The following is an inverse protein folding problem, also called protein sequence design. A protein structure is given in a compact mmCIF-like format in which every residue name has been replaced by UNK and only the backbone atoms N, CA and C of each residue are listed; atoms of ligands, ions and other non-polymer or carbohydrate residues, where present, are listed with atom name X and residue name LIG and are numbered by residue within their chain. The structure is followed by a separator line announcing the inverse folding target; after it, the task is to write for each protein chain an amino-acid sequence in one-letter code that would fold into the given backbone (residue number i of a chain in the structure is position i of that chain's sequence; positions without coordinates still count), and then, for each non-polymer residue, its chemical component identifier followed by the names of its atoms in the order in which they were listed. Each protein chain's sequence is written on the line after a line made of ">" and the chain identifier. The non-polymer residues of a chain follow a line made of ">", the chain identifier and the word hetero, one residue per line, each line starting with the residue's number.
data_IF_402496667890
#
_entry.id   IF_402496667890
#
_cell.length_a   1.000
_cell.length_b   1.000
_cell.length_c   1.000
_cell.angle_alpha   90.00
_cell.angle_beta   90.00
_cell.angle_gamma   90.00
#
_symmetry.space_group_name_H-M   'P 1'
#
loop_
_entity.id
_entity.type
_entity.pdbx_description
1 polymer ?
#
# COMPACT_ATOMS: atom_id res chain seq x y z
N UNK A 1 -14.78 -2.44 -26.94
CA UNK A 1 -13.82 -3.24 -26.72
C UNK A 1 -14.39 -3.69 -25.01
N UNK A 2 -14.86 -5.03 -25.05
CA UNK A 2 -14.57 -5.35 -23.54
C UNK A 2 -13.19 -5.51 -22.79
N UNK A 3 -13.42 -4.90 -22.08
CA UNK A 3 -12.11 -4.93 -21.24
C UNK A 3 -11.79 -6.12 -20.31
N UNK A 4 -10.51 -6.46 -20.74
CA UNK A 4 -10.14 -7.95 -20.51
C UNK A 4 -9.92 -7.48 -19.23
N UNK A 5 -10.18 -7.95 -17.66
CA UNK A 5 -9.40 -7.76 -16.49
C UNK A 5 -8.20 -7.94 -16.73
N UNK A 6 -7.78 -7.70 -14.94
CA UNK A 6 -5.91 -7.41 -15.52
C UNK A 6 -5.51 -8.79 -15.22
N UNK A 7 -6.15 -10.25 -14.45
CA UNK A 7 -5.87 -11.28 -14.38
C UNK A 7 -6.08 -11.75 -15.47
N UNK A 8 -6.71 -11.93 -17.09
CA UNK A 8 -6.63 -12.09 -17.80
C UNK A 8 -5.31 -11.52 -18.82
N UNK A 9 -4.96 -10.17 -18.72
CA UNK A 9 -3.98 -9.61 -19.21
C UNK A 9 -2.33 -10.16 -18.89
N UNK A 10 -2.32 -10.68 -17.69
CA UNK A 10 -1.50 -11.50 -17.09
C UNK A 10 -1.06 -12.45 -17.50
N UNK A 11 -2.31 -13.26 -16.88
CA UNK A 11 -2.15 -14.85 -17.45
C UNK A 11 -1.32 -15.11 -18.80
N UNK A 12 -2.53 -14.36 -19.85
CA UNK A 12 -1.83 -14.44 -21.47
C UNK A 12 -0.57 -13.85 -21.25
N UNK A 13 -0.31 -12.66 -21.16
CA UNK A 13 1.39 -12.23 -21.32
C UNK A 13 2.52 -13.49 -20.62
N UNK A 14 1.87 -13.92 -19.31
CA UNK A 14 2.71 -15.34 -18.94
C UNK A 14 2.74 -16.46 -19.84
N UNK A 15 1.77 -16.76 -20.08
CA UNK A 15 1.62 -17.97 -21.21
C UNK A 15 2.22 -17.82 -22.56
N UNK A 16 2.05 -16.61 -23.09
CA UNK A 16 2.89 -15.95 -24.14
C UNK A 16 4.25 -16.07 -23.96
N UNK A 17 5.08 -15.84 -22.81
CA UNK A 17 6.21 -15.86 -22.62
C UNK A 17 7.00 -16.83 -22.46
N UNK A 18 6.38 -18.24 -21.85
CA UNK A 18 6.35 -19.39 -21.71
C UNK A 18 6.64 -19.78 -22.93
N UNK A 19 5.28 -19.98 -23.64
CA UNK A 19 5.47 -20.52 -25.11
C UNK A 19 6.85 -19.87 -26.03
N UNK A 20 7.07 -18.70 -26.08
CA UNK A 20 8.19 -18.21 -26.31
C UNK A 20 9.62 -18.69 -26.06
N UNK A 21 9.68 -19.14 -24.65
CA UNK A 21 11.06 -19.26 -24.47
C UNK A 21 10.62 -21.08 -24.85
N UNK A 22 9.90 -21.77 -24.94
CA UNK A 22 9.52 -23.13 -25.20
C UNK A 22 10.22 -23.15 -26.48
N UNK A 23 9.64 -22.40 -27.36
CA UNK A 23 10.02 -22.16 -28.66
C UNK A 23 11.29 -22.26 -29.29
N UNK A 24 11.86 -20.92 -28.74
CA UNK A 24 13.05 -21.08 -28.80
C UNK A 24 14.31 -21.56 -28.29
N UNK A 25 14.03 -22.66 -26.90
CA UNK A 25 15.00 -23.59 -26.75
C UNK A 25 14.50 -24.69 -27.24
N UNK A 26 13.57 -24.88 -28.39
CA UNK A 26 13.64 -26.18 -29.44
C UNK A 26 14.12 -25.55 -30.54
N UNK A 27 14.22 -24.43 -31.05
CA UNK A 27 14.85 -24.28 -32.09
C UNK A 27 16.78 -24.12 -31.70
N UNK A 28 16.83 -24.01 -30.37
CA UNK A 28 18.42 -24.02 -30.27
C UNK A 28 18.35 -25.31 -30.61
N UNK A 29 17.58 -26.44 -29.71
CA UNK A 29 18.11 -27.81 -29.75
C UNK A 29 18.27 -28.16 -30.77
N UNK A 30 17.05 -28.02 -31.80
CA UNK A 30 17.35 -28.39 -33.29
C UNK A 30 18.66 -27.43 -34.07
N UNK A 31 19.15 -26.39 -33.63
CA UNK A 31 20.34 -26.02 -34.42
C UNK A 31 21.90 -26.66 -33.52
N UNK A 32 22.27 -26.84 -32.83
CA UNK A 32 22.43 -27.41 -32.21
C UNK A 32 22.91 -29.48 -32.77
N UNK A 33 21.55 -29.77 -32.65
CA UNK A 33 21.82 -31.01 -33.23
C UNK A 33 21.95 -30.70 -35.18
N UNK A 34 21.42 -29.65 -35.20
CA UNK A 34 22.26 -29.76 -36.62
C UNK A 34 23.43 -29.47 -37.35
N UNK A 35 23.99 -28.72 -36.25
CA UNK A 35 25.70 -28.22 -36.26
C UNK A 35 26.59 -29.53 -35.76
N UNK A 36 26.11 -30.31 -35.42
CA UNK A 36 26.48 -32.03 -35.01
C UNK A 36 26.41 -32.31 -36.62
N UNK A 37 26.95 -32.05 -37.53
CA UNK A 37 27.03 -32.90 -38.82
C UNK A 37 27.82 -33.75 -38.47
N UNK A 38 27.01 -34.98 -38.55
CA UNK A 38 28.13 -36.29 -38.53
C UNK A 38 28.19 -36.57 -40.06
N UNK A 39 29.07 -36.48 -40.12
CA UNK A 39 29.54 -37.04 -41.67
C UNK A 39 28.40 -38.71 -41.95
N UNK A 40 28.19 -38.28 -43.27
CA UNK A 40 27.73 -39.66 -43.51
C UNK A 40 28.38 -40.80 -43.10
N UNK A 41 27.88 -41.92 -42.52
CA UNK A 41 28.29 -42.99 -41.63
C UNK A 41 29.11 -44.05 -42.76
N UNK A 42 28.59 -43.90 -43.98
CA UNK A 42 29.24 -44.54 -45.10
C UNK A 42 30.55 -43.78 -45.43
N UNK A 43 30.89 -42.22 -45.24
CA UNK A 43 32.03 -41.82 -45.45
C UNK A 43 33.20 -41.83 -44.17
N UNK A 44 32.49 -41.98 -43.22
CA UNK A 44 32.86 -42.34 -41.61
C UNK A 44 34.01 -44.00 -41.53
N UNK A 45 32.86 -45.02 -42.09
CA UNK A 45 33.26 -45.97 -42.48
C UNK A 45 34.69 -46.11 -43.22
N UNK A 46 34.77 -45.15 -44.49
CA UNK A 46 35.97 -45.15 -45.33
C UNK A 46 36.94 -44.53 -44.59
N UNK A 47 36.86 -43.58 -43.77
CA UNK A 47 37.90 -42.88 -42.97
C UNK A 47 38.59 -43.44 -42.38
N UNK A 48 37.82 -44.44 -41.17
CA UNK A 48 38.42 -45.13 -40.21
C UNK A 48 39.24 -46.14 -40.50
N UNK A 49 39.10 -46.97 -41.69
CA UNK A 49 39.71 -48.25 -42.31
C UNK A 49 40.51 -47.69 -42.84
N UNK A 50 40.54 -46.76 -43.69
CA UNK A 50 41.80 -45.93 -43.99
C UNK A 50 42.95 -45.83 -43.24
N UNK A 51 42.51 -44.94 -41.90
CA UNK A 51 43.47 -44.48 -40.66
C UNK A 51 44.12 -45.95 -40.30
N UNK A 52 42.44 -46.83 -40.03
CA UNK A 52 43.53 -48.38 -39.02
C UNK A 52 44.01 -49.02 -40.09
N UNK A 53 44.20 -49.37 -41.69
CA UNK A 53 45.08 -49.77 -42.35
C UNK A 53 46.26 -49.16 -42.04
N UNK A 54 46.51 -47.37 -42.25
CA UNK A 54 47.93 -47.15 -42.05
C UNK A 54 48.45 -47.37 -40.85
N UNK A 55 47.84 -47.33 -39.95
CA UNK A 55 47.70 -47.74 -38.52
C UNK A 55 48.75 -49.44 -38.31
N UNK A 56 48.60 -50.19 -39.40
CA UNK A 56 48.82 -51.23 -39.17
C UNK A 56 50.33 -51.56 -39.49
N UNK A 57 51.17 -52.07 -38.44
CA UNK A 57 52.60 -52.43 -39.19
C UNK A 57 53.40 -53.61 -39.47
N UNK A 58 54.29 -53.75 -40.09
CA UNK A 58 55.14 -55.16 -39.93
C UNK A 58 56.50 -54.86 -39.72
N UNK A 59 56.85 -55.88 -38.76
CA UNK A 59 57.89 -55.17 -37.35
C UNK A 59 58.35 -57.42 -37.44
N UNK A 60 59.54 -57.25 -37.75
CA UNK A 60 60.44 -58.54 -36.86
C UNK A 60 59.61 -59.61 -37.54
N UNK A 61 59.36 -59.80 -38.67
CA UNK A 61 58.12 -60.68 -39.55
C UNK A 61 56.60 -61.57 -39.22
N UNK A 62 56.51 -60.33 -38.46
CA UNK A 62 54.83 -60.25 -37.61
C UNK A 62 53.94 -59.26 -38.14
N UNK A 63 52.73 -58.95 -37.78
CA UNK A 63 52.13 -57.92 -38.39
C UNK A 63 51.79 -57.55 -36.91
N UNK A 64 51.65 -56.04 -36.41
CA UNK A 64 51.51 -55.24 -35.38
C UNK A 64 50.29 -54.64 -35.47
N UNK A 65 49.49 -55.05 -34.59
CA UNK A 65 48.34 -54.31 -34.88
C UNK A 65 47.66 -53.44 -33.42
N UNK A 66 48.98 -53.25 -32.56
CA UNK A 66 48.99 -52.68 -31.12
C UNK A 66 48.21 -50.89 -31.74
N UNK A 67 48.22 -50.61 -32.63
CA UNK A 67 48.08 -48.81 -32.33
C UNK A 67 46.78 -48.81 -33.14
N UNK A 68 46.20 -50.09 -33.87
CA UNK A 68 44.89 -49.76 -34.34
C UNK A 68 43.81 -49.76 -33.57
N UNK A 69 42.96 -48.89 -33.76
CA UNK A 69 41.49 -49.04 -33.37
C UNK A 69 40.59 -49.78 -33.63
N UNK A 70 40.32 -51.10 -33.00
CA UNK A 70 39.21 -51.91 -33.45
C UNK A 70 37.49 -51.09 -33.20
N UNK A 71 37.36 -50.21 -32.44
CA UNK A 71 36.06 -49.82 -32.02
C UNK A 71 36.62 -48.61 -31.85
N UNK A 72 36.13 -47.79 -33.04
CA UNK A 72 35.60 -45.90 -32.78
C UNK A 72 34.77 -45.34 -33.42
N UNK A 73 34.15 -44.22 -33.25
CA UNK A 73 32.85 -43.43 -33.68
C UNK A 73 31.77 -44.71 -34.02
N UNK A 74 31.70 -45.70 -33.80
CA UNK A 74 30.61 -46.34 -34.14
C UNK A 74 30.85 -47.75 -35.09
N UNK A 75 32.20 -47.55 -35.32
CA UNK A 75 32.58 -48.31 -36.71
C UNK A 75 33.38 -49.63 -35.69
N UNK A 76 33.43 -50.56 -36.18
CA UNK A 76 33.80 -51.58 -35.77
C UNK A 76 35.11 -52.38 -36.76
N UNK A 77 36.17 -52.43 -36.47
CA UNK A 77 37.16 -53.21 -37.57
C UNK A 77 37.55 -54.58 -37.09
N UNK A 78 37.75 -54.98 -38.75
CA UNK A 78 39.00 -56.19 -38.26
C UNK A 78 39.45 -56.70 -39.21
N UNK A 79 40.33 -57.10 -39.28
CA UNK A 79 41.44 -57.68 -39.77
C UNK A 79 41.65 -59.22 -39.98
N UNK A 80 41.57 -58.96 -41.63
CA UNK A 80 41.47 -61.01 -42.09
C UNK A 80 43.00 -61.00 -42.80
N UNK A 81 43.28 -62.36 -42.93
CA UNK A 81 44.39 -62.71 -43.65
C UNK A 81 43.95 -62.95 -45.23
N UNK A 82 44.73 -63.24 -46.05
CA UNK A 82 44.31 -63.79 -47.69
C UNK A 82 43.28 -64.65 -47.57
N UNK A 83 43.00 -65.93 -46.52
CA UNK A 83 42.31 -67.12 -46.85
C UNK A 83 41.13 -66.44 -45.89
N UNK A 84 40.58 -65.54 -45.39
CA UNK A 84 39.39 -64.53 -44.88
C UNK A 84 39.43 -65.01 -43.47
N UNK A 85 40.62 -65.74 -42.94
CA UNK A 85 40.68 -65.97 -41.28
C UNK A 85 41.00 -64.67 -40.75
N UNK A 86 39.83 -64.02 -39.46
CA UNK A 86 40.34 -62.75 -38.93
C UNK A 86 41.38 -63.15 -37.66
N UNK A 87 42.49 -62.27 -38.03
CA UNK A 87 44.01 -61.76 -37.22
C UNK A 87 43.40 -61.05 -35.98
N UNK A 88 42.66 -59.98 -36.45
CA UNK A 88 42.52 -59.60 -35.04
C UNK A 88 41.16 -58.77 -35.34
N UNK A 89 40.60 -57.67 -34.88
CA UNK A 89 39.28 -56.93 -33.96
C UNK A 89 37.92 -57.28 -33.69
N UNK A 90 37.42 -56.51 -33.38
CA UNK A 90 36.04 -57.28 -33.19
C UNK A 90 34.76 -57.03 -34.07
N UNK A 91 34.12 -58.69 -33.87
CA UNK A 91 33.12 -58.91 -34.92
C UNK A 91 31.76 -58.41 -34.55
N UNK A 92 31.07 -57.24 -35.49
CA UNK A 92 30.09 -56.47 -35.62
C UNK A 92 29.10 -57.67 -34.89
N UNK A 93 28.24 -57.41 -33.58
CA UNK A 93 27.24 -58.34 -33.30
C UNK A 93 26.14 -58.54 -33.68
N UNK A 94 26.13 -57.82 -35.11
CA UNK A 94 24.92 -57.47 -35.52
C UNK A 94 25.20 -58.05 -37.22
N UNK A 95 25.73 -58.46 -37.74
CA UNK A 95 26.11 -59.35 -39.08
C UNK A 95 26.89 -60.71 -38.70
N UNK A 96 25.76 -61.27 -38.66
CA UNK A 96 26.09 -63.11 -38.47
C UNK A 96 26.72 -63.78 -40.30
N UNK A 97 26.36 -63.10 -41.28
CA UNK A 97 26.49 -63.64 -42.68
C UNK A 97 27.85 -63.60 -42.93
N UNK A 98 28.83 -64.54 -43.12
CA UNK A 98 30.50 -64.31 -43.81
C UNK A 98 29.92 -63.93 -45.07
N UNK A 99 30.82 -62.46 -44.97
CA UNK A 99 30.72 -61.75 -46.30
C UNK A 99 32.02 -62.15 -46.68
N UNK A 100 32.24 -61.96 -48.20
CA UNK A 100 33.10 -61.99 -48.89
C UNK A 100 33.94 -60.98 -48.97
N UNK A 101 35.33 -61.21 -48.62
CA UNK A 101 36.25 -59.88 -48.68
C UNK A 101 36.54 -59.55 -50.44
N UNK A 102 36.33 -57.99 -50.57
CA UNK A 102 36.42 -57.38 -51.84
C UNK A 102 35.92 -56.00 -51.69
N UNK A 103 37.38 -55.90 -52.93
CA UNK A 103 37.94 -54.41 -53.16
C UNK A 103 36.94 -53.65 -53.81
N UNK A 104 36.26 -52.90 -53.37
CA UNK A 104 35.17 -52.04 -54.12
C UNK A 104 34.39 -50.96 -53.29
N UNK A 105 33.20 -50.38 -53.87
CA UNK A 105 32.45 -49.64 -53.41
C UNK A 105 32.14 -49.88 -51.92
N UNK A 106 31.59 -48.93 -50.91
CA UNK A 106 30.91 -49.37 -49.56
C UNK A 106 29.62 -50.21 -50.21
N UNK A 107 29.23 -51.56 -49.39
CA UNK A 107 28.97 -52.35 -49.92
C UNK A 107 27.25 -52.34 -48.06
N UNK A 108 26.12 -52.28 -48.80
CA UNK A 108 25.09 -52.17 -47.45
C UNK A 108 24.91 -53.29 -47.47
N UNK A 109 24.61 -54.00 -46.49
CA UNK A 109 24.32 -55.24 -45.39
C UNK A 109 23.26 -55.48 -44.65
N UNK A 110 22.17 -56.16 -44.75
CA UNK A 110 21.06 -56.52 -43.56
C UNK A 110 21.57 -57.18 -42.40
N UNK A 111 21.85 -56.72 -41.62
CA UNK A 111 22.07 -57.15 -40.13
C UNK A 111 20.68 -57.67 -39.18
N UNK A 112 20.96 -57.74 -37.83
CA UNK A 112 20.06 -58.37 -37.42
C UNK A 112 19.21 -57.16 -36.72
N UNK A 113 19.99 -55.98 -36.65
CA UNK A 113 19.29 -54.50 -35.59
C UNK A 113 19.48 -53.27 -37.32
N UNK A 114 19.16 -54.29 -38.42
CA UNK A 114 18.98 -52.53 -39.39
C UNK A 114 20.06 -52.83 -40.17
N UNK A 115 20.38 -52.32 -41.43
CA UNK A 115 21.29 -51.95 -42.36
C UNK A 115 22.65 -51.58 -41.66
N UNK A 116 23.57 -51.90 -42.48
CA UNK A 116 25.08 -51.57 -41.87
C UNK A 116 25.79 -51.60 -42.91
N UNK A 117 26.99 -50.42 -43.47
CA UNK A 117 27.69 -49.80 -44.32
C UNK A 117 29.12 -50.94 -43.91
N UNK A 118 29.61 -51.45 -44.99
CA UNK A 118 30.52 -52.44 -44.93
C UNK A 118 31.48 -51.67 -46.11
N UNK A 119 33.05 -51.93 -45.60
CA UNK A 119 33.96 -51.22 -46.75
C UNK A 119 35.23 -52.29 -46.05
N UNK A 120 35.70 -53.05 -47.16
CA UNK A 120 36.70 -53.64 -47.18
C UNK A 120 37.60 -52.93 -48.04
N UNK A 121 39.28 -52.99 -47.63
CA UNK A 121 40.67 -52.45 -48.27
C UNK A 121 41.44 -53.43 -47.84
N UNK A 122 42.12 -53.63 -49.12
CA UNK A 122 42.92 -54.54 -49.40
C UNK A 122 44.37 -53.59 -48.81
N UNK A 123 45.36 -54.41 -48.03
CA UNK A 123 46.19 -53.63 -47.76
C UNK A 123 47.41 -54.37 -48.33
N UNK A 124 48.56 -54.54 -48.84
CA UNK A 124 49.72 -54.80 -49.83
C UNK A 124 51.27 -54.58 -48.84
N UNK A 125 51.37 -55.19 -47.55
CA UNK A 125 52.87 -55.76 -47.18
C UNK A 125 53.72 -56.71 -47.71
N UNK A 126 55.19 -56.29 -46.98
CA UNK A 126 56.05 -56.76 -47.38
C UNK A 126 55.75 -58.24 -46.80
N UNK A 127 55.11 -58.61 -45.97
CA UNK A 127 54.09 -60.27 -45.14
C UNK A 127 53.06 -60.65 -45.92
N UNK A 128 52.33 -60.07 -46.56
CA UNK A 128 51.25 -60.83 -48.03
C UNK A 128 50.38 -59.36 -47.71
N UNK A 129 49.26 -60.08 -48.25
CA UNK A 129 48.13 -59.24 -48.55
C UNK A 129 47.24 -59.28 -47.03
N UNK A 130 46.37 -58.06 -46.16
CA UNK A 130 45.60 -58.34 -45.75
C UNK A 130 44.54 -57.40 -45.73
N UNK A 131 43.14 -57.68 -45.24
CA UNK A 131 42.32 -56.94 -45.46
C UNK A 131 41.70 -56.49 -43.92
N UNK A 132 41.45 -55.14 -44.55
CA UNK A 132 40.92 -54.63 -43.34
C UNK A 132 39.50 -53.81 -43.72
N UNK A 133 38.46 -54.50 -42.72
CA UNK A 133 37.20 -54.41 -42.68
C UNK A 133 36.52 -53.46 -42.05
N UNK A 134 36.22 -52.43 -42.21
CA UNK A 134 35.18 -51.49 -41.83
C UNK A 134 33.72 -52.06 -41.29
N UNK A 135 32.65 -51.73 -40.41
CA UNK A 135 31.20 -52.10 -40.07
C UNK A 135 30.43 -51.25 -39.06
N UNK A 136 29.61 -50.01 -39.63
CA UNK A 136 29.10 -49.29 -39.07
C UNK A 136 27.51 -49.44 -38.97
N UNK A 137 26.49 -49.38 -38.57
CA UNK A 137 25.27 -49.04 -38.56
C UNK A 137 24.84 -48.17 -39.44
N UNK A 138 24.20 -47.84 -40.64
CA UNK A 138 23.74 -47.14 -41.43
C UNK A 138 22.62 -46.33 -40.40
N UNK A 139 21.76 -46.91 -39.65
CA UNK A 139 20.68 -45.97 -38.73
C UNK A 139 21.34 -45.01 -37.39
N UNK A 140 22.63 -45.68 -37.53
CA UNK A 140 23.54 -44.97 -36.23
C UNK A 140 23.26 -43.28 -36.07
N UNK A 141 22.75 -42.22 -36.81
CA UNK A 141 22.03 -41.21 -36.65
C UNK A 141 20.93 -41.08 -36.23
N UNK A 142 20.00 -42.26 -36.80
CA UNK A 142 18.52 -41.30 -36.45
C UNK A 142 17.84 -41.70 -35.08
N UNK A 143 18.53 -42.48 -34.18
CA UNK A 143 17.85 -42.56 -32.54
C UNK A 143 17.67 -41.15 -32.13
N UNK A 144 18.47 -39.96 -31.98
CA UNK A 144 18.58 -38.76 -31.30
C UNK A 144 16.73 -38.30 -31.32
N UNK A 145 17.11 -38.10 -32.93
CA UNK A 145 15.68 -37.14 -33.35
C UNK A 145 14.23 -38.10 -32.64
N UNK A 146 14.39 -39.17 -33.22
CA UNK A 146 12.86 -40.14 -33.26
C UNK A 146 12.64 -40.41 -31.50
N UNK A 147 13.69 -39.84 -30.73
CA UNK A 147 13.21 -39.83 -29.04
C UNK A 147 12.85 -38.12 -28.44
N UNK A 148 13.27 -37.40 -29.62
CA UNK A 148 13.52 -36.10 -28.87
C UNK A 148 12.10 -35.69 -29.24
N UNK A 149 11.55 -35.87 -30.97
CA UNK A 149 10.22 -35.18 -31.58
C UNK A 149 9.25 -35.88 -30.55
N UNK A 150 8.84 -36.64 -30.61
CA UNK A 150 7.69 -37.41 -29.52
C UNK A 150 7.83 -36.72 -28.24
N UNK A 151 8.81 -36.53 -27.63
CA UNK A 151 9.02 -36.50 -26.24
C UNK A 151 8.57 -34.60 -26.16
N UNK A 152 9.03 -33.94 -27.38
CA UNK A 152 8.79 -32.60 -27.29
C UNK A 152 7.00 -32.49 -27.42
N UNK A 153 6.37 -33.12 -28.62
CA UNK A 153 5.13 -33.36 -28.36
C UNK A 153 4.29 -33.57 -27.37
N UNK A 154 5.06 -34.16 -26.69
CA UNK A 154 3.91 -34.34 -25.13
C UNK A 154 4.42 -33.53 -23.82
N UNK A 155 5.42 -33.24 -23.25
CA UNK A 155 6.24 -32.31 -22.93
C UNK A 155 5.60 -30.91 -23.02
N UNK A 156 5.73 -29.92 -24.25
CA UNK A 156 5.21 -28.87 -24.49
C UNK A 156 3.64 -28.97 -24.31
N UNK A 157 2.77 -29.62 -24.55
CA UNK A 157 1.35 -29.21 -24.39
C UNK A 157 1.33 -29.47 -22.99
N UNK A 158 1.63 -30.03 -22.32
CA UNK A 158 2.05 -30.03 -20.45
C UNK A 158 2.75 -29.04 -19.88
N UNK A 159 3.45 -28.26 -20.54
CA UNK A 159 4.13 -26.95 -19.93
C UNK A 159 2.98 -26.10 -20.08
N UNK A 160 2.26 -25.41 -21.51
CA UNK A 160 1.77 -24.45 -21.43
C UNK A 160 0.69 -24.68 -20.63
N UNK A 161 -0.33 -25.87 -20.60
CA UNK A 161 -1.65 -26.15 -19.29
C UNK A 161 -0.78 -25.87 -18.31
N UNK A 162 0.14 -26.18 -17.62
CA UNK A 162 0.83 -25.96 -16.45
C UNK A 162 0.80 -24.19 -15.77
N UNK A 163 1.75 -23.52 -17.34
CA UNK A 163 1.85 -22.59 -17.20
C UNK A 163 0.51 -21.57 -17.08
N UNK A 164 -0.47 -22.31 -18.36
CA UNK A 164 -1.68 -21.41 -17.88
C UNK A 164 -2.20 -21.65 -16.59
N UNK A 165 -2.53 -22.39 -16.08
CA UNK A 165 -3.13 -23.13 -14.48
C UNK A 165 -2.38 -22.57 -13.81
N UNK A 166 -0.46 -22.37 -13.57
CA UNK A 166 0.20 -21.49 -12.28
C UNK A 166 -0.63 -19.97 -12.97
N UNK A 167 -0.47 -19.69 -13.64
CA UNK A 167 -1.02 -18.18 -14.31
C UNK A 167 -2.31 -17.76 -13.56
N UNK A 168 -3.33 -18.36 -13.98
CA UNK A 168 -4.15 -18.13 -13.48
C UNK A 168 -4.44 -18.46 -11.84
N UNK A 169 -3.69 -19.26 -10.96
CA UNK A 169 -3.89 -19.89 -9.90
C UNK A 169 -2.94 -18.34 -8.92
N UNK A 170 -2.05 -18.21 -9.51
CA UNK A 170 -0.88 -16.82 -8.90
C UNK A 170 -2.00 -15.38 -9.00
N UNK A 171 -2.32 -15.27 -10.73
CA UNK A 171 -3.10 -14.22 -10.62
C UNK A 171 -4.43 -14.04 -9.74
N UNK A 172 -5.32 -15.24 -10.09
CA UNK A 172 -6.21 -15.14 -8.93
C UNK A 172 -6.15 -14.90 -7.26
N UNK A 173 -5.38 -15.20 -6.66
CA UNK A 173 -4.55 -15.52 -5.14
C UNK A 173 -4.02 -13.72 -5.03
N UNK A 174 -3.58 -13.30 -6.05
CA UNK A 174 -2.97 -12.18 -6.07
C UNK A 174 -3.43 -10.64 -5.93
N UNK A 175 -4.69 -10.89 -7.03
CA UNK A 175 -5.35 -9.44 -7.11
C UNK A 175 -6.81 -9.69 -6.37
N UNK A 176 -7.64 -11.24 -5.14
CA UNK A 176 -7.88 -10.99 -5.10
C UNK A 176 -8.39 -9.55 -3.74
N UNK A 177 -7.48 -9.69 -3.30
CA UNK A 177 -7.14 -8.41 -1.92
C UNK A 177 -7.67 -7.10 -2.71
N UNK A 178 -7.32 -7.28 -3.71
CA UNK A 178 -7.48 -5.47 -4.37
C UNK A 178 -9.21 -5.74 -5.21
N UNK A 179 -9.95 -6.67 -5.17
CA UNK A 179 -11.28 -6.73 -5.28
C UNK A 179 -12.07 -6.43 -4.21
N UNK A 180 -11.36 -6.18 -3.33
CA UNK A 180 -11.69 -6.20 -1.81
C UNK A 180 -11.67 -4.17 -1.23
N UNK A 181 -10.59 -4.21 -1.61
CA UNK A 181 -10.73 -2.56 -1.91
C UNK A 181 -11.50 -2.19 -2.91
N UNK A 182 -11.21 -2.39 -3.84
CA UNK A 182 -12.45 -1.68 -4.84
C UNK A 182 -13.77 -1.50 -4.57
N UNK A 183 -14.28 -2.91 -4.07
CA UNK A 183 -15.58 -2.87 -3.18
C UNK A 183 -16.09 -2.42 -2.29
N UNK A 184 -15.00 -2.11 -1.44
CA UNK A 184 -15.13 -1.23 0.32
C UNK A 184 -15.16 0.10 -0.46
N UNK A 185 -14.22 0.61 -1.26
CA UNK A 185 -14.30 2.01 -2.28
C UNK A 185 -16.09 2.31 -2.98
N UNK A 186 -16.22 1.44 -3.75
CA UNK A 186 -17.33 1.55 -4.06
C UNK A 186 -18.77 2.01 -3.13
N UNK A 187 -18.80 0.67 -2.00
CA UNK A 187 -19.63 1.17 -0.95
C UNK A 187 -20.13 2.22 -0.47
N UNK A 188 -18.58 2.77 0.03
CA UNK A 188 -18.85 3.98 0.58
C UNK A 188 -18.87 5.43 -0.66
N UNK A 189 -18.50 5.40 -1.51
CA UNK A 189 -18.95 6.43 -2.80
C UNK A 189 -20.41 6.22 -2.94
N UNK A 190 -21.28 5.57 -2.61
CA UNK A 190 -22.65 5.29 -2.81
C UNK A 190 -23.32 5.94 -1.35
N UNK A 191 -22.51 6.21 -0.38
CA UNK A 191 -22.96 6.62 1.11
C UNK A 191 -24.08 6.12 2.01
N UNK A 192 -23.69 4.78 2.03
CA UNK A 192 -24.73 3.51 2.68
C UNK A 192 -23.65 3.01 4.07
N UNK A 193 -22.81 2.99 4.10
CA UNK A 193 -22.01 2.91 5.18
C UNK A 193 -20.41 3.18 5.29
N UNK A 194 -20.63 4.54 5.93
CA UNK A 194 -19.41 4.56 6.56
C UNK A 194 -18.23 3.86 7.58
N UNK A 195 -18.99 2.89 8.01
CA UNK A 195 -18.16 2.10 9.31
C UNK A 195 -17.32 0.60 8.12
N UNK A 196 -17.77 0.81 7.01
CA UNK A 196 -17.10 -0.95 6.48
C UNK A 196 -15.64 -0.46 6.35
N UNK A 197 -15.16 -1.22 6.55
CA UNK A 197 -13.48 -1.59 6.42
C UNK A 197 -12.91 -2.26 5.54
N UNK A 198 -12.29 -2.14 5.04
CA UNK A 198 -11.20 -3.57 4.03
C UNK A 198 -10.83 -4.95 4.62
N UNK A 199 -10.53 -4.70 5.81
CA UNK A 199 -9.94 -5.74 6.94
C UNK A 199 -8.94 -6.50 6.78
N UNK A 200 -7.98 -6.06 6.08
CA UNK A 200 -6.83 -7.27 5.65
C UNK A 200 -5.76 -7.39 6.65
N UNK A 201 -5.50 -8.07 7.30
CA UNK A 201 -4.17 -7.97 7.91
C UNK A 201 -3.35 -7.67 7.93
N UNK A 202 -2.93 -6.78 8.99
CA UNK A 202 -1.45 -5.91 8.57
C UNK A 202 -0.27 -6.67 8.62
N UNK A 203 0.09 -6.49 7.08
CA UNK A 203 1.43 -7.11 6.58
C UNK A 203 2.21 -6.18 5.66
N UNK A 204 3.35 -6.93 5.20
CA UNK A 204 4.38 -6.39 4.45
C UNK A 204 4.17 -6.18 2.96
N UNK A 205 2.80 -6.50 2.68
CA UNK A 205 2.82 -6.58 1.23
C UNK A 205 1.97 -5.06 0.89
N UNK A 206 2.69 -4.31 -0.33
CA UNK A 206 2.23 -3.32 -0.46
C UNK A 206 0.99 -2.96 -0.47
N UNK A 207 -0.06 -4.12 -0.92
CA UNK A 207 -1.49 -4.23 -1.07
C UNK A 207 -2.08 -4.48 0.63
N UNK A 208 -1.14 -4.54 1.16
CA UNK A 208 -1.66 -5.01 2.68
C UNK A 208 -1.49 -3.30 3.53
N UNK A 209 -0.48 -2.98 2.95
CA UNK A 209 0.00 -1.11 3.20
C UNK A 209 -1.34 -0.01 2.73
N UNK A 210 -1.10 -0.64 1.27
CA UNK A 210 -2.12 0.32 1.10
C UNK A 210 -3.73 0.21 1.68
N UNK A 211 -4.25 -1.25 2.03
CA UNK A 211 -5.96 -1.31 2.82
C UNK A 211 -5.55 -0.05 4.00
N UNK A 212 -4.39 -0.72 4.62
CA UNK A 212 -4.54 0.00 5.62
C UNK A 212 -4.89 1.49 6.06
N UNK A 213 -3.87 2.04 4.67
CA UNK A 213 -4.32 3.46 4.96
C UNK A 213 -5.79 3.97 4.18
N UNK A 214 -5.90 3.29 3.38
CA UNK A 214 -7.64 3.64 2.82
C UNK A 214 -8.97 3.26 4.15
N UNK A 215 -8.38 1.90 5.21
CA UNK A 215 -8.77 1.99 6.50
C UNK A 215 -8.81 3.20 7.38
N UNK A 216 -7.60 3.50 7.22
CA UNK A 216 -7.25 4.68 8.84
C UNK A 216 -7.98 6.09 8.22
N UNK A 217 -7.62 5.96 6.75
CA UNK A 217 -8.50 7.25 5.71
C UNK A 217 -10.34 7.22 6.44
N UNK A 218 -10.83 5.82 6.14
CA UNK A 218 -12.37 5.92 6.29
C UNK A 218 -12.27 6.20 7.89
N UNK A 219 -11.77 5.69 8.85
CA UNK A 219 -11.65 5.98 10.30
C UNK A 219 -12.01 7.77 10.15
N UNK A 220 -11.07 8.33 9.37
CA UNK A 220 -10.95 9.69 9.68
C UNK A 220 -12.68 10.83 9.27
N UNK A 221 -12.57 9.71 8.11
CA UNK A 221 -14.03 10.33 7.19
C UNK A 221 -15.37 10.11 8.03
N UNK A 222 -15.21 8.83 8.98
CA UNK A 222 -16.28 8.23 9.49
C UNK A 222 -16.75 9.44 10.84
N UNK A 223 -15.29 9.77 11.61
CA UNK A 223 -15.23 10.64 12.33
C UNK A 223 -15.48 12.16 12.11
N UNK A 224 -15.47 12.55 10.99
CA UNK A 224 -16.06 14.04 10.54
C UNK A 224 -17.17 13.72 10.28
N UNK A 225 -18.02 13.09 9.91
CA UNK A 225 -19.38 12.77 9.37
C UNK A 225 -20.19 12.73 10.61
N UNK A 226 -19.44 11.48 11.37
CA UNK A 226 -20.33 11.49 12.78
C UNK A 226 -20.07 13.60 13.47
N UNK A 227 -19.36 13.55 13.87
CA UNK A 227 -18.85 14.84 14.48
C UNK A 227 -19.74 16.24 13.58
N UNK A 228 -19.90 16.22 12.13
CA UNK A 228 -20.86 16.91 11.63
C UNK A 228 -22.09 17.05 11.82
N UNK A 229 -22.53 15.68 12.27
CA UNK A 229 -24.08 15.12 12.23
C UNK A 229 -24.40 15.50 13.49
N UNK A 230 -23.15 15.69 14.36
CA UNK A 230 -23.56 15.69 16.17
C UNK A 230 -23.68 17.38 16.01
N UNK A 231 -22.78 17.79 15.15
CA UNK A 231 -23.13 19.46 15.19
C UNK A 231 -24.37 20.20 14.67
N UNK A 232 -24.85 19.50 13.48
CA UNK A 232 -25.94 20.01 13.19
C UNK A 232 -27.14 19.45 14.10
N UNK A 233 -27.53 18.43 14.18
CA UNK A 233 -28.15 18.59 15.34
C UNK A 233 -28.36 19.40 17.22
N UNK A 234 -27.28 19.46 17.46
CA UNK A 234 -26.81 20.23 18.53
C UNK A 234 -26.80 21.82 18.53
N UNK A 235 -26.39 22.16 17.31
CA UNK A 235 -27.12 23.50 16.61
C UNK A 235 -28.74 23.58 16.55
N UNK A 236 -29.09 22.76 16.24
CA UNK A 236 -30.45 22.80 15.79
C UNK A 236 -31.58 22.55 17.17
N UNK A 237 -30.83 21.98 18.04
CA UNK A 237 -31.35 21.84 19.30
C UNK A 237 -31.52 23.14 20.59
N UNK A 238 -30.18 23.93 19.89
CA UNK A 238 -29.90 25.06 20.59
C UNK A 238 -30.51 26.27 20.22
N UNK A 239 -31.38 26.39 18.40
CA UNK A 239 -31.52 26.96 17.70
C UNK A 239 -33.46 26.62 18.37
N UNK A 240 -34.06 25.72 18.81
CA UNK A 240 -35.27 25.59 19.33
C UNK A 240 -35.46 25.60 19.96
N UNK A 241 -34.65 26.00 21.27
CA UNK A 241 -35.26 26.13 22.25
C UNK A 241 -35.95 27.66 22.42
N UNK A 242 -34.97 29.07 22.30
CA UNK A 242 -35.30 30.59 21.95
C UNK A 242 -36.30 30.27 20.82
N UNK A 243 -36.24 29.91 19.99
CA UNK A 243 -37.64 29.89 19.29
C UNK A 243 -39.26 29.23 19.38
N UNK A 244 -38.93 28.66 20.66
CA UNK A 244 -40.33 27.82 21.10
C UNK A 244 -40.83 29.06 22.33
N UNK A 245 -39.39 29.80 22.72
CA UNK A 245 -39.73 30.87 24.32
C UNK A 245 -40.55 31.55 23.34
N UNK A 246 -39.85 31.98 22.42
CA UNK A 246 -40.48 33.68 21.62
C UNK A 246 -42.09 32.88 20.63
N UNK A 247 -42.11 32.03 20.20
CA UNK A 247 -43.75 31.54 20.48
C UNK A 247 -44.45 31.32 21.60
N UNK A 248 -44.18 30.97 22.09
CA UNK A 248 -44.84 30.46 23.59
C UNK A 248 -45.42 32.02 24.57
N UNK A 249 -44.73 33.09 24.41
CA UNK A 249 -44.81 34.67 24.60
C UNK A 249 -45.74 35.62 23.74
N UNK A 250 -45.33 35.16 22.64
CA UNK A 250 -46.28 35.66 21.46
C UNK A 250 -47.90 35.14 21.83
N UNK A 251 -47.45 33.99 21.71
CA UNK A 251 -49.28 33.00 22.27
C UNK A 251 -49.59 33.60 23.74
N UNK A 252 -49.01 33.70 24.31
CA UNK A 252 -49.44 34.58 25.65
C UNK A 252 -49.95 35.80 25.77
N UNK A 253 -49.08 36.72 24.76
CA UNK A 253 -49.33 37.91 24.61
C UNK A 253 -50.95 37.94 23.47
N UNK A 254 -51.17 37.35 22.81
CA UNK A 254 -52.56 36.96 22.05
C UNK A 254 -53.84 36.49 22.31
N UNK A 255 -53.50 35.64 23.54
CA UNK A 255 -54.59 34.93 24.07
C UNK A 255 -55.33 35.50 25.94
N UNK A 256 -54.72 36.52 25.80
CA UNK A 256 -54.85 37.05 27.36
C UNK A 256 -55.50 38.63 27.08
N UNK A 257 -55.42 39.26 27.91
CA UNK A 257 -56.03 40.50 28.02
C UNK A 257 -54.75 41.56 28.72
N UNK A 258 -53.59 41.62 27.81
CA UNK A 258 -52.71 41.85 28.43
C UNK A 258 -52.42 43.26 28.46
N UNK A 259 -51.91 43.69 29.71
CA UNK A 259 -51.71 44.79 29.88
C UNK A 259 -50.46 46.17 29.37
N UNK A 260 -50.14 47.05 29.05
CA UNK A 260 -49.38 47.44 28.60
C UNK A 260 -47.93 47.32 28.97
N UNK A 261 -47.78 46.59 30.41
CA UNK A 261 -46.48 46.16 31.13
C UNK A 261 -46.16 44.85 30.54
N UNK A 262 -47.17 44.05 30.86
CA UNK A 262 -46.98 42.78 30.06
C UNK A 262 -46.69 42.97 29.11
N UNK A 263 -47.30 43.68 27.59
CA UNK A 263 -46.84 43.40 26.14
C UNK A 263 -45.05 44.11 25.90
N UNK A 264 -45.24 45.22 27.11
CA UNK A 264 -43.04 45.58 27.35
C UNK A 264 -42.31 44.61 27.82
N UNK A 265 -42.91 43.43 28.99
CA UNK A 265 -42.15 42.37 29.43
C UNK A 265 -41.84 41.64 28.35
N UNK A 266 -43.39 40.99 27.66
CA UNK A 266 -43.14 39.90 26.39
C UNK A 266 -42.28 40.48 25.37
N UNK A 267 -42.08 41.82 24.58
CA UNK A 267 -41.51 42.28 24.35
C UNK A 267 -39.99 42.17 24.04
N UNK A 268 -39.35 42.65 25.83
CA UNK A 268 -38.19 42.27 26.28
C UNK A 268 -37.92 40.72 26.32
N UNK A 269 -38.69 39.84 26.42
CA UNK A 269 -38.34 37.90 26.42
C UNK A 269 -37.90 38.08 25.22
N UNK A 270 -39.13 38.25 24.25
CA UNK A 270 -38.53 38.45 22.56
C UNK A 270 -37.05 38.86 22.14
N UNK A 271 -36.93 39.59 22.41
CA UNK A 271 -35.71 40.60 22.43
C UNK A 271 -34.48 39.64 22.93
N UNK A 272 -34.83 39.64 23.99
CA UNK A 272 -33.45 38.60 24.43
C UNK A 272 -32.96 37.48 23.79
N UNK A 273 -34.24 36.87 23.76
CA UNK A 273 -34.32 35.92 22.71
C UNK A 273 -33.46 35.48 21.20
N UNK A 274 -34.01 36.61 20.95
CA UNK A 274 -33.90 36.83 19.37
C UNK A 274 -32.02 37.09 19.33
N UNK A 275 -31.56 37.89 20.13
CA UNK A 275 -30.00 38.31 20.50
C UNK A 275 -29.28 37.12 20.83
N UNK A 276 -29.88 36.40 21.29
CA UNK A 276 -29.56 34.96 21.44
C UNK A 276 -29.52 34.34 20.67
N UNK A 277 -30.30 34.01 19.88
CA UNK A 277 -30.66 33.46 18.28
C UNK A 277 -29.10 33.63 17.69
N UNK A 278 -28.88 35.66 17.41
CA UNK A 278 -28.00 36.21 16.27
C UNK A 278 -26.64 35.55 17.31
N UNK A 279 -26.31 36.02 18.27
CA UNK A 279 -25.21 35.91 18.96
C UNK A 279 -24.66 33.89 18.58
N UNK A 280 -25.78 33.07 18.97
CA UNK A 280 -24.97 31.89 18.64
C UNK A 280 -25.13 31.64 17.27
N UNK A 281 -25.71 32.00 15.81
CA UNK A 281 -25.51 31.73 14.60
C UNK A 281 -23.87 32.24 14.07
N UNK A 282 -23.88 33.59 15.03
CA UNK A 282 -22.25 34.27 14.79
C UNK A 282 -21.41 33.12 15.15
N UNK A 283 -21.38 32.86 16.49
CA UNK A 283 -20.74 31.68 16.69
C UNK A 283 -20.57 30.58 15.89
N UNK A 284 -21.91 30.03 15.64
CA UNK A 284 -21.17 28.63 14.63
C UNK A 284 -21.11 29.56 12.90
N UNK A 285 -21.06 30.13 12.55
CA UNK A 285 -20.20 30.59 11.45
C UNK A 285 -18.77 30.93 11.47
N UNK A 286 -18.44 31.22 12.68
CA UNK A 286 -16.89 31.61 13.17
C UNK A 286 -16.45 30.02 13.11
N UNK A 287 -17.03 29.67 14.05
CA UNK A 287 -16.53 28.19 14.07
C UNK A 287 -16.10 27.33 13.07
N UNK A 288 -17.69 27.41 12.04
CA UNK A 288 -17.29 26.65 10.64
C UNK A 288 -16.36 26.98 9.62
N UNK A 289 -16.20 28.46 9.73
CA UNK A 289 -14.72 28.98 9.24
C UNK A 289 -13.79 28.81 9.65
N UNK A 290 -13.62 28.63 11.27
CA UNK A 290 -11.70 28.11 11.77
C UNK A 290 -11.63 26.81 11.30
N UNK A 291 -12.24 25.39 11.08
CA UNK A 291 -12.21 24.69 10.91
C UNK A 291 -12.30 23.74 9.90
N UNK A 292 -13.08 24.63 8.57
CA UNK A 292 -12.40 24.29 7.26
C UNK A 292 -11.45 25.25 7.32
N UNK A 293 -10.69 26.00 7.78
CA UNK A 293 -9.10 26.50 7.17
C UNK A 293 -9.43 27.71 6.54
N UNK A 294 -10.54 28.24 6.35
CA UNK A 294 -11.15 29.18 5.18
C UNK A 294 -10.97 30.51 6.11
N UNK A 295 -10.65 30.74 7.12
CA UNK A 295 -10.35 31.62 8.16
C UNK A 295 -9.05 31.93 8.00
N UNK A 296 -8.22 32.82 7.22
CA UNK A 296 -6.87 33.68 6.84
C UNK A 296 -6.81 34.16 8.53
N UNK A 297 -5.32 33.94 9.04
CA UNK A 297 -5.49 34.28 10.29
C UNK A 297 -3.90 35.76 10.13
N UNK A 298 -4.76 36.77 10.50
CA UNK A 298 -4.34 37.86 10.20
C UNK A 298 -3.48 38.31 11.13
N UNK A 299 -2.30 37.84 11.54
CA UNK A 299 -1.63 38.02 11.92
C UNK A 299 -0.40 38.86 11.80
N UNK A 300 0.33 40.23 13.26
CA UNK A 300 0.95 41.29 13.17
C UNK A 300 1.88 41.20 14.55
N UNK A 301 2.91 41.97 14.91
CA UNK A 301 3.26 41.89 15.72
C UNK A 301 2.38 43.37 16.99
N UNK A 302 2.21 42.05 17.69
CA UNK A 302 1.35 42.50 18.99
C UNK A 302 1.53 41.93 19.76
N UNK A 303 1.58 42.87 21.35
CA UNK A 303 2.05 42.78 22.66
C UNK A 303 0.56 42.06 23.34
N UNK A 304 0.45 40.60 23.44
CA UNK A 304 -0.28 40.16 24.27
C UNK A 304 -0.90 40.92 25.72
N UNK A 305 0.22 41.22 26.27
CA UNK A 305 0.29 41.71 27.87
C UNK A 305 -0.45 42.97 27.71
N UNK A 306 -0.29 43.92 26.65
CA UNK A 306 -1.32 45.18 26.39
C UNK A 306 -2.37 44.75 26.59
N UNK A 307 -2.44 43.31 24.75
CA UNK A 307 -3.87 43.52 24.38
C UNK A 307 -5.21 42.86 25.97
N UNK A 308 -4.35 41.85 27.13
CA UNK A 308 -4.79 41.54 28.03
C UNK A 308 -5.76 42.48 28.98
N UNK A 309 -4.77 43.64 29.24
CA UNK A 309 -4.99 44.93 30.15
C UNK A 309 -6.16 45.46 29.76
N UNK A 310 -5.85 45.68 28.03
CA UNK A 310 -6.89 46.36 27.30
C UNK A 310 -8.27 45.34 27.54
N UNK A 311 -8.59 44.11 27.53
CA UNK A 311 -9.60 43.13 27.41
C UNK A 311 -10.02 43.44 29.23
N UNK A 312 -9.60 43.17 29.85
CA UNK A 312 -9.49 42.97 31.20
C UNK A 312 -9.96 44.37 32.06
N UNK A 313 -9.79 45.61 31.51
CA UNK A 313 -10.23 46.81 31.44
C UNK A 313 -11.96 47.27 30.87
N UNK A 314 -11.85 46.35 29.66
CA UNK A 314 -13.39 46.60 28.98
C UNK A 314 -14.40 45.80 29.32
N UNK A 315 -13.78 44.71 30.25
CA UNK A 315 -14.48 43.63 30.95
C UNK A 315 -14.74 44.12 32.58
N UNK A 316 -14.29 44.88 33.35
CA UNK A 316 -14.57 45.16 34.54
C UNK A 316 -15.80 45.89 34.75
N UNK A 317 -15.98 46.46 33.42
CA UNK A 317 -17.25 47.59 33.45
C UNK A 317 -18.70 46.39 33.40
N UNK A 318 -18.18 45.31 32.86
CA UNK A 318 -19.47 43.98 32.98
C UNK A 318 -19.28 42.97 34.40
N UNK A 319 -18.44 43.25 34.68
CA UNK A 319 -18.38 42.55 36.11
C UNK A 319 -19.71 42.32 36.76
N UNK A 320 -20.47 40.64 37.08
CA UNK A 320 -21.45 40.82 38.19
C UNK A 320 -21.06 40.21 39.07
N UNK A 321 -22.05 40.42 40.35
CA UNK A 321 -21.83 39.57 41.44
C UNK A 321 -20.71 40.00 42.32
N UNK A 322 -20.36 41.34 42.02
CA UNK A 322 -19.10 41.66 42.83
C UNK A 322 -17.48 40.76 42.95
N UNK A 323 -17.99 40.10 41.77
CA UNK A 323 -16.20 39.21 41.76
C UNK A 323 -15.44 40.61 40.94
N UNK A 324 -13.86 40.24 41.45
CA UNK A 324 -13.06 41.25 41.70
C UNK A 324 -12.22 40.62 40.41
N UNK A 325 -11.99 41.22 39.28
CA UNK A 325 -11.21 40.76 38.01
C UNK A 325 -9.51 41.82 37.83
N UNK A 326 -8.86 41.00 38.50
CA UNK A 326 -6.92 41.50 37.79
C UNK A 326 -6.39 40.58 36.72
N UNK A 327 -5.42 41.93 36.28
CA UNK A 327 -5.04 41.49 35.88
C UNK A 327 -3.21 41.74 35.92
N UNK A 328 -2.46 40.46 36.08
CA UNK A 328 -0.58 40.92 36.37
C UNK A 328 -0.23 40.31 35.15
N UNK A 329 0.52 41.26 34.17
CA UNK A 329 0.81 41.25 32.99
C UNK A 329 1.97 42.18 33.05
N UNK A 330 2.93 42.21 34.00
CA UNK A 330 3.96 43.27 33.93
C UNK A 330 4.66 43.68 32.93
N UNK A 331 4.86 42.61 32.70
CA UNK A 331 6.12 42.69 30.92
C UNK A 331 5.68 42.54 29.70
N UNK A 332 6.20 43.36 29.02
CA UNK A 332 5.25 43.16 27.34
C UNK A 332 6.04 42.09 26.70
N UNK A 333 4.67 41.18 26.59
CA UNK A 333 5.35 39.78 25.22
C UNK A 333 4.72 39.76 23.89
N UNK A 334 5.89 40.42 23.56
CA UNK A 334 5.34 40.49 21.33
C UNK A 334 5.69 39.27 20.88
N UNK A 335 4.72 38.68 20.44
CA UNK A 335 4.78 37.68 19.23
C UNK A 335 3.38 38.05 18.03
N UNK A 336 3.34 37.18 16.96
CA UNK A 336 2.86 36.97 15.90
C UNK A 336 1.49 36.90 16.12
N UNK A 337 0.28 37.80 16.48
CA UNK A 337 -1.20 37.33 16.80
C UNK A 337 -2.11 38.36 16.03
N UNK A 338 -3.46 37.17 15.59
CA UNK A 338 -4.52 37.78 15.62
C UNK A 338 -5.10 38.52 16.71
N UNK A 339 -5.07 39.98 16.55
CA UNK A 339 -5.57 40.44 17.86
C UNK A 339 -7.13 40.32 17.79
N UNK A 340 -8.03 41.01 16.88
CA UNK A 340 -9.51 39.99 17.07
C UNK A 340 -9.51 38.57 17.09
N UNK A 341 -8.94 37.46 16.60
CA UNK A 341 -9.19 36.27 17.78
C UNK A 341 -8.42 36.03 19.02
N UNK A 342 -7.44 36.95 19.20
CA UNK A 342 -7.39 36.48 20.39
C UNK A 342 -7.92 37.48 21.49
N UNK A 343 -8.57 38.77 21.34
CA UNK A 343 -9.64 39.28 21.53
C UNK A 343 -11.13 38.56 22.16
N UNK A 344 -10.90 37.42 21.12
CA UNK A 344 -12.02 36.82 21.57
C UNK A 344 -11.63 35.80 22.38
N UNK A 345 -10.92 34.69 22.27
CA UNK A 345 -9.52 33.60 23.00
C UNK A 345 -10.41 34.52 24.88
N UNK A 346 -9.50 35.74 25.20
CA UNK A 346 -9.84 35.87 26.28
C UNK A 346 -10.73 37.01 26.95
N UNK A 347 -11.92 37.26 25.74
CA UNK A 347 -13.70 37.33 26.04
C UNK A 347 -14.26 36.04 26.42
N UNK A 348 -13.75 34.83 25.60
CA UNK A 348 -14.48 33.33 26.24
C UNK A 348 -13.67 32.87 27.70
N UNK A 349 -12.64 33.07 28.21
CA UNK A 349 -11.75 32.68 29.00
C UNK A 349 -12.80 33.68 29.86
N UNK A 350 -13.04 34.84 30.24
CA UNK A 350 -13.00 35.94 31.01
C UNK A 350 -14.34 35.84 31.39
N UNK A 351 -15.35 35.16 30.15
CA UNK A 351 -16.98 35.30 30.49
C UNK A 351 -17.34 33.82 30.92
N UNK A 352 -16.21 33.08 30.95
CA UNK A 352 -16.66 31.89 31.65
C UNK A 352 -16.19 31.69 32.92
N UNK A 353 -15.39 32.42 33.45
CA UNK A 353 -14.93 32.78 34.70
C UNK A 353 -15.53 33.54 35.71
N UNK A 354 -16.49 34.50 35.04
CA UNK A 354 -17.42 35.46 35.82
C UNK A 354 -18.82 34.43 35.77
N UNK A 355 -19.16 33.41 34.95
CA UNK A 355 -20.28 32.65 34.70
C UNK A 355 -20.15 31.47 36.03
N UNK A 356 -18.92 31.03 35.98
CA UNK A 356 -18.99 29.70 36.74
C UNK A 356 -18.01 29.92 38.07
N UNK A 357 -17.85 31.05 38.18
CA UNK A 357 -17.44 31.79 39.70
C UNK A 357 -18.20 31.94 40.55
N UNK A 358 -17.72 32.35 41.98
CA UNK A 358 -18.65 32.70 43.14
C UNK A 358 -18.62 34.06 43.32
N UNK A 359 -19.87 33.98 44.12
CA UNK A 359 -20.07 35.52 44.51
C UNK A 359 -19.46 35.96 45.44
N UNK A 360 -18.71 36.86 44.91
CA UNK A 360 -17.55 37.73 45.76
C UNK A 360 -16.33 37.13 45.64
N UNK A 361 -16.11 36.37 44.20
CA UNK A 361 -15.23 35.79 44.33
C UNK A 361 -14.12 36.40 43.34
N UNK A 362 -13.12 35.69 43.31
CA UNK A 362 -11.99 36.41 42.23
C UNK A 362 -11.60 35.76 40.66
N UNK A 363 -11.50 36.52 39.64
CA UNK A 363 -10.81 35.85 38.46
C UNK A 363 -9.16 37.03 38.18
N UNK A 364 -8.69 36.05 38.24
CA UNK A 364 -7.11 36.18 37.40
C UNK A 364 -7.01 36.22 36.56
N UNK A 365 -6.06 36.97 35.27
CA UNK A 365 -5.84 37.28 34.25
C UNK A 365 -4.02 37.48 34.56
N UNK A 366 -3.18 36.53 33.72
CA UNK A 366 -1.54 36.21 33.68
C UNK A 366 -0.96 36.31 32.62
N UNK A 367 -0.27 36.92 31.81
CA UNK A 367 0.87 36.86 30.66
C UNK A 367 2.15 37.08 31.42
N UNK A 368 2.86 35.98 30.94
CA UNK A 368 3.82 35.93 31.13
C UNK A 368 4.56 35.13 30.05
N UNK A 369 6.07 35.27 29.90
CA UNK A 369 6.99 34.64 29.45
C UNK A 369 8.14 33.88 29.79
N UNK A 370 7.65 32.23 28.96
CA UNK A 370 8.63 31.04 29.30
C UNK A 370 9.41 30.62 28.67
N UNK A 371 10.83 31.48 28.43
CA UNK A 371 11.36 30.94 27.33
C UNK A 371 10.88 31.61 26.04
N UNK A 372 10.68 30.71 24.82
CA UNK A 372 10.09 31.08 23.47
C UNK A 372 8.89 30.89 23.60
N UNK A 373 7.77 30.37 24.62
CA UNK A 373 6.57 30.86 24.93
C UNK A 373 5.95 31.97 25.75
N UNK A 374 4.67 32.29 24.61
CA UNK A 374 3.93 33.16 25.99
C UNK A 374 2.74 32.44 26.87
N UNK A 375 2.54 32.65 27.82
CA UNK A 375 2.10 32.25 28.58
C UNK A 375 0.60 32.56 29.06
N UNK A 376 -0.17 32.76 28.72
CA UNK A 376 -1.98 33.53 29.01
C UNK A 376 -2.81 32.42 30.01
N UNK A 377 -2.92 32.89 31.07
CA UNK A 377 -3.67 31.74 31.89
C UNK A 377 -5.08 33.10 32.86
N UNK A 378 -6.24 32.44 32.79
CA UNK A 378 -7.25 33.00 33.27
C UNK A 378 -7.94 31.92 34.45
N UNK A 379 -7.49 32.55 35.54
CA UNK A 379 -7.69 31.77 37.23
C UNK A 379 -9.39 32.26 37.53
N UNK A 380 -10.13 31.56 37.95
CA UNK A 380 -11.40 31.31 38.70
C UNK A 380 -11.19 30.60 40.21
N UNK A 381 -11.67 31.11 40.92
CA UNK A 381 -12.20 30.22 42.42
C UNK A 381 -13.57 29.35 42.10
N UNK A 382 -13.99 29.45 41.30
CA UNK A 382 -15.72 28.90 41.35
C UNK A 382 -15.37 27.50 41.53
N UNK A 383 -16.97 26.64 40.93
CA UNK A 383 -17.03 25.47 41.07
C UNK A 383 -16.43 24.19 40.83
N UNK A 384 -15.73 24.60 39.88
CA UNK A 384 -14.08 24.20 39.24
C UNK A 384 -14.83 22.47 38.24
N UNK A 385 -14.19 21.76 38.01
CA UNK A 385 -14.58 21.14 36.98
C UNK A 385 -13.91 19.66 37.26
N UNK A 386 -14.72 18.10 37.55
CA UNK A 386 -14.01 16.96 37.49
C UNK A 386 -13.12 16.45 36.72
N UNK A 387 -12.14 16.25 37.48
CA UNK A 387 -11.32 15.49 36.28
C UNK A 387 -11.82 14.12 34.86
N UNK A 388 -12.73 13.83 34.81
CA UNK A 388 -13.10 12.82 34.77
C UNK A 388 -14.01 13.73 33.17
N UNK A 389 -14.19 15.10 33.48
CA UNK A 389 -14.72 16.23 31.97
C UNK A 389 -13.95 16.86 31.70
N UNK A 390 -12.57 17.25 32.33
CA UNK A 390 -11.60 18.04 31.94
C UNK A 390 -11.41 18.24 30.50
N UNK A 391 -11.12 16.98 29.65
CA UNK A 391 -11.29 16.59 28.52
C UNK A 391 -12.51 17.16 27.67
N UNK A 392 -13.54 16.78 28.04
CA UNK A 392 -15.26 17.01 27.26
C UNK A 392 -15.20 18.39 27.11
N UNK A 393 -15.10 19.45 27.86
CA UNK A 393 -15.20 20.70 28.37
C UNK A 393 -15.02 21.47 26.81
N UNK A 394 -13.89 20.75 26.08
CA UNK A 394 -13.59 21.42 24.86
C UNK A 394 -14.33 20.90 23.55
N UNK A 395 -15.21 19.74 23.92
CA UNK A 395 -16.34 19.50 22.91
C UNK A 395 -17.35 20.52 22.75
N UNK A 396 -18.00 20.62 21.65
CA UNK A 396 -18.62 21.98 21.18
C UNK A 396 -20.25 21.56 21.32
N UNK A 397 -20.79 22.38 21.93
CA UNK A 397 -21.81 22.53 22.93
C UNK A 397 -22.08 21.58 24.81
N UNK A 398 -20.58 21.33 25.13
CA UNK A 398 -20.67 20.92 26.11
C UNK A 398 -20.47 21.79 27.20
N UNK A 399 -21.84 20.70 28.37
CA UNK A 399 -21.59 21.96 29.15
C UNK A 399 -21.50 21.01 30.66
N UNK A 400 -20.84 21.28 31.69
CA UNK A 400 -20.77 20.23 32.83
C UNK A 400 -22.12 20.27 33.33
N UNK A 401 -22.81 21.72 33.98
CA UNK A 401 -23.92 21.56 34.40
C UNK A 401 -24.79 23.00 33.70
N UNK A 402 -26.46 22.51 33.59
CA UNK A 402 -26.76 23.96 33.15
C UNK A 402 -26.64 25.01 34.32
N UNK A 403 -26.19 26.19 34.23
CA UNK A 403 -26.21 27.52 34.91
C UNK A 403 -27.04 27.74 35.59
N UNK A 404 -27.31 27.51 37.01
CA UNK A 404 -28.02 28.39 38.24
C UNK A 404 -28.91 29.71 38.13
N UNK A 405 -28.10 30.06 36.83
CA UNK A 405 -29.19 31.74 36.82
C UNK A 405 -28.95 31.69 35.36
N UNK A 406 -30.51 31.49 34.78
CA UNK A 406 -30.91 32.21 33.42
C UNK A 406 -30.11 32.40 32.43
N UNK A 407 -28.69 32.44 32.69
CA UNK A 407 -28.40 32.98 31.48
C UNK A 407 -27.28 31.26 30.80
N UNK A 408 -28.00 30.70 29.87
CA UNK A 408 -27.31 29.78 29.01
C UNK A 408 -26.63 29.74 28.29
N UNK A 409 -25.25 29.12 28.35
CA UNK A 409 -23.99 29.30 28.04
C UNK A 409 -24.37 28.22 26.57
N UNK A 410 -23.86 28.52 25.43
CA UNK A 410 -23.65 28.15 24.28
C UNK A 410 -23.11 27.20 24.34
N UNK A 411 -21.93 26.43 25.74
CA UNK A 411 -20.82 25.33 25.45
C UNK A 411 -19.74 25.35 23.83
N UNK A 412 -19.92 26.39 23.30
CA UNK A 412 -18.99 27.15 21.97
C UNK A 412 -17.86 27.53 22.54
N UNK A 413 -17.56 28.50 23.87
CA UNK A 413 -16.61 29.50 24.52
C UNK A 413 -15.18 28.38 23.94
N UNK A 414 -15.34 27.33 25.09
CA UNK A 414 -13.77 26.99 25.58
C UNK A 414 -13.63 26.16 24.04
N UNK A 415 -14.31 25.39 23.50
CA UNK A 415 -13.76 25.11 21.74
C UNK A 415 -13.64 26.00 21.09
N UNK A 416 -13.67 27.27 21.03
CA UNK A 416 -13.15 28.14 20.30
C UNK A 416 -11.81 28.47 20.52
N UNK A 417 -11.60 28.73 22.12
CA UNK A 417 -10.26 29.25 22.73
C UNK A 417 -9.65 28.44 22.24
N UNK A 418 -9.46 26.46 22.48
CA UNK A 418 -9.18 25.72 21.65
C UNK A 418 -9.01 25.78 20.03
N UNK A 419 -9.94 26.34 19.43
CA UNK A 419 -8.82 26.21 17.75
C UNK A 419 -8.14 27.91 17.68
N UNK A 420 -8.64 28.62 18.66
CA UNK A 420 -7.81 29.82 18.34
C UNK A 420 -6.45 29.49 18.67
N UNK A 421 -6.19 28.78 19.59
CA UNK A 421 -5.05 28.49 20.11
C UNK A 421 -3.92 27.52 18.95
N UNK A 422 -4.63 26.66 18.74
CA UNK A 422 -3.90 25.66 17.70
C UNK A 422 -4.09 26.78 16.47
N UNK A 423 -4.96 27.40 16.07
CA UNK A 423 -4.09 28.57 14.78
C UNK A 423 -2.89 29.23 14.90
N UNK A 424 -2.91 29.67 15.66
CA UNK A 424 -1.69 30.55 16.35
C UNK A 424 -0.80 29.44 16.76
N UNK A 425 -0.55 28.00 16.19
CA UNK A 425 0.83 26.82 16.16
C UNK A 425 0.78 26.84 18.53
N UNK A 426 -0.25 27.14 18.98
CA UNK A 426 0.10 26.67 20.20
C UNK A 426 -1.18 25.70 21.23
N UNK A 427 -1.15 26.09 21.90
CA UNK A 427 -2.07 25.09 22.94
C UNK A 427 -3.39 25.36 24.19
N UNK A 428 -4.49 24.51 24.19
CA UNK A 428 -4.74 25.06 25.29
C UNK A 428 -5.12 23.71 26.45
N UNK A 429 -5.07 24.27 27.40
CA UNK A 429 -5.20 23.51 28.83
C UNK A 429 -5.43 24.17 30.18
N UNK A 430 -6.42 22.66 30.52
CA UNK A 430 -6.87 22.80 31.96
C UNK A 430 -6.51 22.35 32.85
N UNK A 431 -5.99 22.65 34.20
CA UNK A 431 -5.92 22.17 35.85
C UNK A 431 -7.20 23.14 36.56
N UNK A 432 -7.91 21.97 37.04
CA UNK A 432 -9.06 22.30 38.09
C UNK A 432 -9.65 21.46 39.20
N UNK A 433 -10.03 21.67 40.26
CA UNK A 433 -10.19 21.09 40.96
C UNK A 433 -11.91 21.34 41.92
N UNK A 434 -12.26 19.91 41.67
CA UNK A 434 -14.30 20.66 42.18
C UNK A 434 -14.38 21.51 43.29
N UNK A 435 -15.12 22.46 43.54
CA UNK A 435 -15.02 23.85 44.49
C UNK A 435 -13.95 24.62 45.10
N UNK A 436 -12.63 23.83 44.16
CA UNK A 436 -11.44 25.29 44.47
C UNK A 436 -11.37 25.90 43.35
N UNK A 437 -11.90 26.15 42.24
CA UNK A 437 -12.08 26.83 40.84
C UNK A 437 -11.29 26.34 39.53
N UNK A 438 -11.04 26.93 38.71
CA UNK A 438 -10.47 26.40 37.09
C UNK A 438 -9.30 27.45 37.06
N UNK A 439 -8.10 27.23 36.15
CA UNK A 439 -7.48 27.63 35.68
C UNK A 439 -7.14 27.36 34.20
N UNK A 440 -7.35 27.98 33.49
CA UNK A 440 -7.14 27.98 31.90
C UNK A 440 -5.85 28.36 31.47
N UNK A 441 -5.36 27.21 30.43
CA UNK A 441 -4.10 28.26 30.34
C UNK A 441 -3.83 28.04 28.83
N UNK A 442 -3.52 28.70 28.07
CA UNK A 442 -3.27 28.96 26.54
C UNK A 442 -1.26 29.29 26.58
N UNK A 443 -0.90 28.16 25.71
CA UNK A 443 0.65 28.47 25.60
C UNK A 443 0.74 28.54 23.92
N UNK A 444 1.88 29.93 23.40
CA UNK A 444 1.81 30.14 22.35
C UNK A 444 3.08 30.37 21.85
N UNK A 445 4.02 30.30 20.62
CA UNK A 445 4.93 29.89 20.50
C UNK A 445 5.45 31.88 19.62
N UNK A 446 6.42 32.02 20.50
CA UNK A 446 6.80 33.81 20.06
C UNK A 446 7.69 33.62 19.21
N UNK A 447 8.33 33.06 18.48
CA UNK A 447 8.80 32.56 17.17
C UNK A 447 7.88 32.04 16.07
#
# INVERSE_FOLDING_TARGET
>A
MRHISIKWRMTIWFSLLMIAITALMLVFVMLMNRNQVTRPPAAEVVRMVQRNADDVEFDHGTFDFSDVEFFEHGVYTEIFDTDGQLLAGSATPAVTEVLPLSAGPIRTVQGSNGAYYVYDLPLEMNGGVLWVRGTISADAQGSVMEVIVPLAWSVLPALVLLSVAGGWLISSRSFKPMEKVIAAAESISGGEDLSRRIGLPRGRSEINRLAGAFDDMFDRLERSFHAEAQFTSDASHELRTPVAVILTECDTLEQGAPTAEDYRAGVEVIHGQARQMSRLITQLLHITRLEQGTQKLETEPADLSELARSVCTAQAQLVPRNITLTCDAPDPVTLPLDVTLMTRLLNNLISNAFRYGRDGGHTAVAVRRQGDTAVLSVADDGIGIPPALQERIWQRFYQVAPARSGSEGTGLGLFMVRQIARLHGGAAEVSSTPGQGSTFTVRLPIA
#
